data_IF_308540193733
#
_entry.id   IF_308540193733
#
_cell.length_a   1.000
_cell.length_b   1.000
_cell.length_c   1.000
_cell.angle_alpha   90.00
_cell.angle_beta   90.00
_cell.angle_gamma   90.00
#
_symmetry.space_group_name_H-M   'P 1'
#
loop_
_entity.id
_entity.type
_entity.pdbx_description
1 polymer ?
#
# COMPACT_ATOMS: atom_id res chain seq x y z
N UNK A 1 68.43 -21.59 -33.47
CA UNK A 1 66.93 -22.45 -34.25
C UNK A 1 66.48 -22.38 -32.82
N UNK A 2 66.34 -21.98 -31.83
CA UNK A 2 65.60 -22.12 -30.52
C UNK A 2 64.09 -21.43 -30.08
N UNK A 3 63.76 -20.65 -30.41
CA UNK A 3 62.23 -19.74 -30.64
C UNK A 3 61.28 -19.95 -31.06
N UNK A 4 61.15 -21.41 -32.23
CA UNK A 4 59.78 -21.82 -32.88
C UNK A 4 59.48 -22.81 -32.20
N UNK A 5 60.47 -23.93 -31.03
CA UNK A 5 59.80 -24.57 -30.22
C UNK A 5 59.51 -24.47 -28.97
N UNK A 6 59.68 -23.65 -28.73
CA UNK A 6 59.28 -22.68 -27.48
C UNK A 6 57.48 -22.09 -27.00
N UNK A 7 57.52 -21.48 -28.51
CA UNK A 7 56.12 -21.11 -28.96
C UNK A 7 55.16 -21.76 -29.09
N UNK A 8 55.42 -23.12 -29.91
CA UNK A 8 54.89 -24.18 -30.54
C UNK A 8 54.47 -25.07 -28.63
N UNK A 9 54.85 -24.78 -27.63
CA UNK A 9 54.59 -25.89 -26.22
C UNK A 9 53.40 -24.55 -25.46
N UNK A 10 54.11 -23.35 -25.49
CA UNK A 10 53.05 -22.24 -25.09
C UNK A 10 51.65 -22.24 -25.25
N UNK A 11 51.39 -22.17 -26.65
CA UNK A 11 50.36 -22.36 -27.61
C UNK A 11 49.49 -23.72 -26.99
N UNK A 12 50.40 -24.50 -26.89
CA UNK A 12 49.56 -26.31 -26.33
C UNK A 12 49.14 -25.78 -24.81
N UNK A 13 49.85 -25.45 -23.82
CA UNK A 13 49.81 -25.04 -22.48
C UNK A 13 48.19 -23.93 -22.34
N UNK A 14 48.44 -22.76 -23.01
CA UNK A 14 47.04 -21.95 -23.47
C UNK A 14 46.26 -22.66 -24.07
N UNK A 15 45.70 -23.11 -24.87
CA UNK A 15 44.82 -24.20 -26.05
C UNK A 15 44.23 -25.17 -24.09
N UNK A 16 45.00 -26.02 -23.56
CA UNK A 16 44.44 -26.87 -22.67
C UNK A 16 44.15 -26.00 -21.43
N UNK A 17 44.47 -24.83 -21.21
CA UNK A 17 44.39 -23.87 -19.89
C UNK A 17 42.72 -23.15 -20.43
N UNK A 18 42.28 -22.83 -21.35
CA UNK A 18 40.99 -22.63 -22.25
C UNK A 18 40.24 -23.77 -21.96
N UNK A 19 40.41 -24.88 -22.38
CA UNK A 19 39.40 -25.57 -22.45
C UNK A 19 39.23 -26.28 -21.42
N UNK A 20 40.10 -26.04 -20.20
CA UNK A 20 40.00 -26.42 -18.19
C UNK A 20 38.45 -25.36 -17.97
N UNK A 21 38.63 -24.03 -18.71
CA UNK A 21 37.78 -22.69 -17.91
C UNK A 21 36.61 -23.08 -18.33
N UNK A 22 36.74 -23.17 -19.82
CA UNK A 22 35.40 -23.71 -20.71
C UNK A 22 34.53 -24.95 -19.80
N UNK A 23 35.31 -26.20 -19.45
CA UNK A 23 34.44 -27.31 -18.65
C UNK A 23 33.95 -26.45 -17.42
N UNK A 24 34.87 -25.95 -16.66
CA UNK A 24 34.43 -25.43 -15.80
C UNK A 24 33.02 -24.52 -15.32
N UNK A 25 33.12 -23.21 -16.13
CA UNK A 25 32.05 -22.52 -16.63
C UNK A 25 30.80 -23.05 -17.07
N UNK A 26 31.18 -24.04 -17.80
CA UNK A 26 29.94 -24.88 -18.84
C UNK A 26 29.45 -25.58 -16.91
N UNK A 27 29.71 -26.68 -16.47
CA UNK A 27 29.88 -27.57 -14.75
C UNK A 27 29.17 -26.23 -13.99
N UNK A 28 29.30 -25.08 -13.83
CA UNK A 28 28.79 -23.94 -13.01
C UNK A 28 27.64 -23.56 -13.31
N UNK A 29 27.46 -23.28 -14.53
CA UNK A 29 26.51 -23.03 -15.16
C UNK A 29 25.05 -24.20 -14.98
N UNK A 30 25.69 -24.89 -15.39
CA UNK A 30 24.75 -26.51 -15.28
C UNK A 30 24.17 -26.75 -14.28
N UNK A 31 24.90 -26.54 -13.02
CA UNK A 31 24.71 -26.08 -11.76
C UNK A 31 23.84 -25.19 -10.96
N UNK A 32 24.23 -24.16 -11.29
CA UNK A 32 23.21 -23.13 -11.14
C UNK A 32 21.61 -23.23 -11.79
N UNK A 33 21.12 -23.90 -12.93
CA UNK A 33 20.13 -24.12 -13.12
C UNK A 33 19.68 -25.36 -12.76
N UNK A 34 20.51 -26.22 -12.21
CA UNK A 34 19.76 -27.22 -11.40
C UNK A 34 19.38 -26.77 -9.82
N UNK A 35 20.56 -25.91 -9.20
CA UNK A 35 19.87 -25.16 -7.99
C UNK A 35 18.67 -24.47 -7.87
N UNK A 36 18.86 -23.54 -9.41
CA UNK A 36 17.74 -22.76 -9.66
C UNK A 36 16.31 -23.66 -9.91
N UNK A 37 16.21 -24.78 -10.67
CA UNK A 37 14.99 -25.47 -10.09
C UNK A 37 14.57 -26.44 -9.22
N UNK A 38 15.64 -26.77 -7.83
CA UNK A 38 15.68 -27.26 -6.63
C UNK A 38 14.96 -26.25 -5.74
N UNK A 39 15.07 -25.21 -5.73
CA UNK A 39 14.53 -24.04 -4.89
C UNK A 39 13.02 -23.82 -5.65
N UNK A 40 12.91 -24.58 -6.86
CA UNK A 40 11.56 -24.75 -7.77
C UNK A 40 10.10 -25.21 -6.76
N UNK A 41 10.43 -26.18 -5.79
CA UNK A 41 9.59 -26.71 -5.14
C UNK A 41 8.93 -25.90 -3.86
N UNK A 42 9.06 -25.05 -3.54
CA UNK A 42 8.12 -23.91 -2.84
C UNK A 42 6.99 -24.14 -3.25
N UNK A 43 5.65 -24.05 -3.28
CA UNK A 43 4.46 -23.84 -4.08
C UNK A 43 4.91 -22.56 -4.40
N UNK A 44 5.00 -22.59 -6.02
CA UNK A 44 4.79 -21.47 -6.72
C UNK A 44 4.02 -20.33 -6.53
N UNK A 45 3.78 -19.40 -5.95
CA UNK A 45 2.82 -18.07 -5.59
C UNK A 45 2.15 -17.53 -7.21
N UNK A 46 1.19 -17.90 -7.68
CA UNK A 46 0.43 -17.04 -8.82
C UNK A 46 -0.16 -15.84 -8.58
N UNK A 47 -0.05 -14.91 -9.59
CA UNK A 47 -0.89 -13.61 -9.41
C UNK A 47 -1.31 -13.87 -9.94
N UNK A 48 -2.83 -13.06 -9.26
CA UNK A 48 -4.20 -12.82 -9.74
C UNK A 48 -4.19 -11.29 -9.86
N UNK A 49 -4.43 -10.89 -10.81
CA UNK A 49 -5.24 -9.53 -11.12
C UNK A 49 -6.42 -9.64 -10.89
N UNK A 50 -7.03 -8.28 -9.48
CA UNK A 50 -8.09 -8.46 -8.93
C UNK A 50 -9.19 -7.71 -10.03
N UNK A 51 -7.88 -6.23 -10.34
CA UNK A 51 -9.29 -5.29 -10.78
C UNK A 51 -8.05 -4.38 -12.00
N UNK A 52 -8.92 -4.02 -12.95
CA UNK A 52 -7.90 -3.24 -14.15
C UNK A 52 -8.27 -1.74 -13.76
N UNK A 53 -7.75 -0.65 -13.60
CA UNK A 53 -7.70 0.59 -14.25
C UNK A 53 -7.49 0.98 -14.74
N UNK A 54 -8.14 2.36 -15.77
CA UNK A 54 -7.42 3.28 -16.85
C UNK A 54 -7.77 4.73 -16.60
N UNK A 55 -6.77 5.41 -16.66
CA UNK A 55 -6.71 6.94 -16.01
C UNK A 55 -5.75 7.71 -17.67
N UNK A 56 -6.22 8.75 -18.12
CA UNK A 56 -5.80 9.57 -18.63
C UNK A 56 -4.90 10.70 -17.97
N UNK A 57 -4.16 10.83 -18.07
CA UNK A 57 -3.16 12.55 -17.77
C UNK A 57 -3.22 13.30 -18.41
N UNK A 58 -4.22 13.65 -19.55
CA UNK A 58 -4.49 15.04 -20.05
C UNK A 58 -5.00 15.70 -19.16
N UNK A 59 -6.13 15.03 -18.21
CA UNK A 59 -6.96 15.73 -17.47
C UNK A 59 -6.78 16.44 -16.07
N UNK A 60 -6.28 17.45 -15.71
CA UNK A 60 -5.97 17.98 -14.64
C UNK A 60 -6.65 17.34 -12.93
N UNK A 61 -7.85 17.18 -13.23
CA UNK A 61 -8.23 16.75 -12.48
C UNK A 61 -8.55 15.36 -11.86
N UNK A 62 -7.22 14.56 -12.15
CA UNK A 62 -6.89 13.30 -11.94
C UNK A 62 -6.76 12.54 -10.84
N UNK A 63 -5.65 13.19 -10.03
CA UNK A 63 -5.01 12.54 -9.21
C UNK A 63 -5.57 12.29 -7.89
N UNK A 64 -6.01 12.96 -7.24
CA UNK A 64 -7.46 12.89 -6.13
C UNK A 64 -7.75 11.64 -6.68
N UNK A 65 -8.87 11.90 -7.70
CA UNK A 65 -9.63 10.68 -8.02
C UNK A 65 -8.65 9.38 -8.02
N UNK A 66 -7.60 9.66 -8.86
CA UNK A 66 -6.66 8.34 -9.21
C UNK A 66 -6.20 7.60 -7.82
N UNK A 67 -5.58 8.22 -7.16
CA UNK A 67 -5.27 8.19 -5.91
C UNK A 67 -6.49 7.14 -4.71
N UNK A 68 -7.71 7.83 -4.71
CA UNK A 68 -8.50 7.42 -4.11
C UNK A 68 -9.53 6.41 -4.66
N UNK A 69 -9.29 6.16 -6.19
CA UNK A 69 -9.87 4.94 -6.58
C UNK A 69 -9.12 4.11 -6.36
N UNK A 70 -7.70 4.13 -6.35
CA UNK A 70 -6.26 3.07 -6.12
C UNK A 70 -6.45 2.51 -4.86
N UNK A 71 -6.47 3.25 -4.18
CA UNK A 71 -7.12 3.09 -2.38
C UNK A 71 -8.35 2.06 -2.36
N UNK A 72 -9.44 2.49 -3.08
CA UNK A 72 -10.49 1.88 -2.91
C UNK A 72 -10.44 -0.02 -3.48
N UNK A 73 -9.88 0.06 -4.54
CA UNK A 73 -9.27 -1.06 -4.77
C UNK A 73 -7.87 -1.64 -4.56
N UNK A 74 -7.69 -1.50 -3.16
CA UNK A 74 -6.24 -1.96 -2.61
C UNK A 74 -7.17 -2.33 -1.01
N UNK A 75 -7.91 -1.67 -1.15
CA UNK A 75 -8.56 -1.67 0.80
C UNK A 75 -8.83 -3.05 0.57
N UNK A 76 -8.91 -3.37 1.85
CA UNK A 76 -10.35 -4.37 1.90
C UNK A 76 -11.50 -3.89 2.42
N UNK A 77 -12.36 -4.44 2.31
CA UNK A 77 -13.91 -4.28 2.61
C UNK A 77 -14.29 -3.45 4.06
N UNK A 78 -13.29 -4.08 4.87
CA UNK A 78 -13.55 -3.43 6.20
C UNK A 78 -12.75 -2.59 6.49
N UNK A 79 -13.20 -1.41 7.24
CA UNK A 79 -12.54 0.09 7.53
C UNK A 79 -12.13 -0.65 9.40
N UNK A 80 -10.73 -0.15 9.41
CA UNK A 80 -10.50 0.42 10.96
C UNK A 80 -11.10 1.28 11.58
N UNK A 81 -11.34 1.34 12.45
CA UNK A 81 -12.24 2.45 13.26
C UNK A 81 -11.62 3.28 14.16
N UNK A 82 -10.23 3.72 13.41
CA UNK A 82 -9.61 4.32 14.87
C UNK A 82 -9.89 5.38 15.64
N UNK A 83 -10.02 5.33 16.89
CA UNK A 83 -10.86 5.73 18.50
C UNK A 83 -9.75 7.49 18.29
N UNK A 84 -10.60 8.13 18.48
CA UNK A 84 -9.91 9.87 18.51
C UNK A 84 -8.58 9.40 19.92
N UNK A 85 -7.69 9.94 19.28
CA UNK A 85 -6.36 10.36 20.25
C UNK A 85 -6.48 11.18 21.13
N UNK A 86 -6.59 10.97 22.68
CA UNK A 86 -6.69 12.08 23.49
C UNK A 86 -5.23 13.22 23.31
N UNK A 87 -5.32 14.24 23.20
CA UNK A 87 -4.54 14.99 22.94
C UNK A 87 -3.96 16.04 24.14
N UNK A 88 -3.40 14.96 24.95
CA UNK A 88 -3.07 15.61 26.13
C UNK A 88 -1.62 16.03 26.12
N UNK A 89 -1.52 17.47 25.81
CA UNK A 89 -0.49 18.28 26.16
C UNK A 89 -0.34 17.90 27.45
N UNK A 90 0.75 17.37 27.76
CA UNK A 90 0.43 17.25 29.66
C UNK A 90 0.36 18.49 30.47
N UNK A 91 -0.96 18.53 31.05
CA UNK A 91 -1.83 18.79 31.87
C UNK A 91 -2.76 18.05 32.64
N UNK A 92 -2.73 17.86 33.78
CA UNK A 92 -3.32 17.00 34.81
C UNK A 92 -4.75 16.79 34.68
N UNK A 93 -5.52 15.75 33.82
CA UNK A 93 -6.39 15.32 33.85
C UNK A 93 -6.87 14.52 34.41
N UNK A 94 -7.32 15.42 36.17
CA UNK A 94 -7.83 14.17 37.58
C UNK A 94 -8.70 13.75 37.24
N UNK A 95 -9.19 12.75 37.83
CA UNK A 95 -9.99 11.07 38.07
C UNK A 95 -11.51 11.68 37.66
N UNK A 96 -11.83 12.54 37.26
CA UNK A 96 -13.31 12.99 37.27
C UNK A 96 -14.11 12.51 36.16
N UNK A 97 -13.05 12.20 35.19
CA UNK A 97 -14.09 12.28 33.49
C UNK A 97 -13.45 11.23 32.99
N UNK A 98 -13.53 9.54 32.72
CA UNK A 98 -13.33 8.77 32.39
C UNK A 98 -14.18 8.47 31.13
N UNK A 99 -16.08 9.07 31.67
CA UNK A 99 -17.11 8.84 31.31
C UNK A 99 -17.37 10.16 29.97
N UNK A 100 -16.52 11.42 30.10
CA UNK A 100 -16.42 12.27 29.26
C UNK A 100 -15.37 12.27 28.50
N UNK A 101 -14.22 11.91 29.16
CA UNK A 101 -13.61 11.20 27.93
C UNK A 101 -13.60 9.98 27.02
N UNK A 102 -14.36 9.35 27.20
CA UNK A 102 -14.71 8.20 26.38
C UNK A 102 -15.75 8.66 25.81
N UNK A 103 -16.83 9.68 25.64
CA UNK A 103 -17.79 10.49 24.98
C UNK A 103 -16.85 11.57 24.10
N UNK A 104 -15.83 11.96 24.30
CA UNK A 104 -14.74 13.08 23.21
C UNK A 104 -14.28 11.42 22.76
N UNK A 105 -13.64 10.55 22.72
CA UNK A 105 -12.85 9.66 21.96
C UNK A 105 -14.27 9.16 21.37
N UNK A 106 -15.52 8.54 21.12
CA UNK A 106 -16.45 8.93 20.16
C UNK A 106 -16.59 9.61 18.84
N UNK A 107 -16.66 10.51 19.45
CA UNK A 107 -16.88 11.92 18.32
C UNK A 107 -15.57 12.41 17.64
N UNK A 108 -14.06 11.19 17.89
CA UNK A 108 -13.40 11.72 17.27
C UNK A 108 -12.83 10.34 16.31
N UNK A 109 -13.96 9.71 15.92
CA UNK A 109 -13.32 8.34 15.51
C UNK A 109 -13.18 8.38 13.75
N UNK A 110 -12.14 8.14 13.22
CA UNK A 110 -11.93 7.97 11.91
C UNK A 110 -11.41 6.55 11.27
N UNK A 111 -12.53 6.41 9.87
CA UNK A 111 -12.19 4.87 9.47
C UNK A 111 -11.55 5.09 8.42
N UNK A 112 -10.13 4.61 8.67
CA UNK A 112 -8.75 4.30 8.17
C UNK A 112 -9.16 3.40 7.23
N UNK A 113 -8.91 3.08 5.99
CA UNK A 113 -8.56 2.04 4.91
C UNK A 113 -7.31 1.22 5.33
N UNK A 114 -7.69 -0.18 5.23
CA UNK A 114 -6.61 -1.27 5.95
C UNK A 114 -6.11 -2.05 4.39
N UNK A 115 -4.93 -2.11 3.97
CA UNK A 115 -4.55 -2.91 3.17
C UNK A 115 -4.47 -4.51 2.89
N UNK A 116 -5.07 -5.34 2.15
CA UNK A 116 -5.28 -6.56 2.00
C UNK A 116 -4.15 -7.21 2.60
N UNK A 117 -4.17 -7.88 3.85
CA UNK A 117 -3.19 -8.70 4.22
C UNK A 117 -2.54 -10.36 3.46
N UNK A 118 -1.47 -10.52 3.49
CA UNK A 118 -0.90 -11.70 2.80
C UNK A 118 -1.37 -12.87 3.46
N UNK A 119 -2.64 -13.70 2.74
CA UNK A 119 -3.15 -14.34 3.64
C UNK A 119 -3.16 -15.81 2.94
N UNK A 120 -2.62 -15.66 1.59
CA UNK A 120 -3.01 -16.65 0.46
C UNK A 120 -1.45 -16.97 -0.46
N UNK A 121 -2.13 -18.35 -1.10
CA UNK A 121 -1.05 -18.79 -1.86
C UNK A 121 -1.35 -18.00 -3.26
N UNK A 122 -1.50 -17.06 -3.25
CA UNK A 122 -1.22 -15.75 -4.13
C UNK A 122 -1.12 -14.50 -4.15
N UNK A 123 -0.48 -13.86 -5.14
CA UNK A 123 -0.32 -12.45 -4.68
C UNK A 123 -1.43 -11.88 -5.66
N UNK A 124 -1.69 -10.89 -4.96
CA UNK A 124 -2.99 -9.78 -5.85
C UNK A 124 -3.04 -8.65 -5.88
N UNK A 125 -2.91 -8.53 -7.01
CA UNK A 125 -2.34 -7.02 -7.83
C UNK A 125 -3.91 -6.43 -8.57
N UNK A 126 -3.19 -5.12 -8.38
CA UNK A 126 -4.07 -4.11 -9.10
C UNK A 126 -3.03 -3.14 -10.69
N UNK A 127 -4.21 -3.89 -11.64
CA UNK A 127 -3.09 -2.52 -12.75
C UNK A 127 -3.79 -1.41 -12.91
N UNK A 128 -2.73 -0.77 -13.02
CA UNK A 128 -3.50 1.03 -13.36
C UNK A 128 -2.68 1.33 -14.90
N UNK A 129 -3.41 1.52 -15.82
CA UNK A 129 -2.87 2.07 -17.16
C UNK A 129 -3.08 3.45 -17.18
N UNK A 130 -1.91 4.17 -17.25
CA UNK A 130 -1.78 5.72 -17.66
C UNK A 130 -1.82 5.78 -19.04
N UNK A 131 -2.77 6.63 -19.83
CA UNK A 131 -2.75 6.89 -20.89
C UNK A 131 -2.21 8.58 -21.07
N UNK A 132 -1.91 8.65 -22.28
CA UNK A 132 -1.40 10.47 -22.77
C UNK A 132 -0.74 10.28 -23.75
N UNK A 133 -1.54 11.17 -24.74
CA UNK A 133 -0.95 11.75 -26.36
C UNK A 133 -0.84 10.16 -26.96
N UNK A 134 -1.86 9.02 -26.67
CA UNK A 134 -1.69 7.79 -27.99
C UNK A 134 -0.57 6.65 -26.91
N UNK A 135 0.51 7.50 -26.45
CA UNK A 135 1.16 6.75 -25.55
C UNK A 135 0.35 6.31 -24.32
N UNK A 136 0.58 4.66 -23.75
CA UNK A 136 0.47 4.31 -22.67
C UNK A 136 1.39 3.61 -21.87
N UNK A 137 1.09 3.53 -20.97
CA UNK A 137 1.59 1.92 -19.88
C UNK A 137 0.48 1.55 -18.82
N UNK A 138 0.45 0.65 -18.59
CA UNK A 138 -0.04 -0.14 -17.68
C UNK A 138 1.03 -0.71 -16.21
N UNK A 139 0.88 -0.43 -15.18
CA UNK A 139 1.51 -0.53 -13.87
C UNK A 139 0.89 -1.27 -12.96
N UNK A 140 1.66 -2.10 -12.05
CA UNK A 140 0.60 -3.05 -11.56
C UNK A 140 1.57 -3.05 -9.94
N UNK A 141 0.36 -2.87 -9.22
CA UNK A 141 0.36 -2.58 -8.03
C UNK A 141 0.59 -3.81 -7.15
N UNK A 142 1.40 -4.67 -6.05
CA UNK A 142 0.75 -5.32 -4.89
C UNK A 142 -0.01 -4.68 -4.09
N UNK A 143 -1.47 -5.84 -3.86
CA UNK A 143 -2.49 -5.09 -3.12
C UNK A 143 -1.87 -5.42 -1.64
N UNK A 144 -0.84 -6.02 -1.32
CA UNK A 144 -0.59 -6.33 0.28
C UNK A 144 0.26 -4.91 1.13
N UNK A 145 1.17 -4.67 0.27
CA UNK A 145 1.86 -3.37 0.48
C UNK A 145 1.72 -2.03 -0.46
N UNK A 146 1.24 -2.11 -1.58
CA UNK A 146 0.96 -0.67 -2.56
C UNK A 146 2.48 -0.90 -3.65
N UNK A 147 3.14 -1.95 -2.93
CA UNK A 147 4.57 -1.63 -4.14
C UNK A 147 4.79 -1.47 -5.47
N UNK A 148 5.11 -1.07 -6.28
CA UNK A 148 5.07 -0.87 -8.05
C UNK A 148 5.76 -2.21 -8.42
N UNK A 149 5.65 -3.47 -8.99
CA UNK A 149 6.16 -4.84 -8.88
C UNK A 149 6.69 -4.67 -10.06
N UNK A 150 6.09 -3.83 -11.74
CA UNK A 150 6.11 -4.23 -13.19
C UNK A 150 5.27 -3.28 -13.58
N UNK A 151 5.62 -2.74 -14.75
CA UNK A 151 4.36 -2.16 -15.97
C UNK A 151 4.89 -2.81 -17.23
N UNK A 152 4.07 -2.40 -17.95
CA UNK A 152 4.05 -3.19 -18.99
C UNK A 152 3.61 -2.04 -20.62
N UNK A 153 4.61 -2.24 -21.30
CA UNK A 153 4.39 -0.93 -22.53
C UNK A 153 3.68 -2.16 -23.95
N UNK A 154 3.37 -1.64 -24.93
CA UNK A 154 2.56 -2.38 -26.19
C UNK A 154 3.90 -3.69 -26.47
N UNK A 155 5.38 -3.87 -25.87
CA UNK A 155 6.03 -4.41 -26.59
C UNK A 155 6.35 -5.52 -25.54
N UNK A 156 7.11 -4.91 -24.53
CA UNK A 156 7.15 -5.93 -23.33
C UNK A 156 6.95 -5.32 -22.00
N UNK A 157 6.69 -6.12 -21.38
CA UNK A 157 6.91 -6.36 -19.46
C UNK A 157 8.09 -6.54 -19.13
N UNK A 158 8.44 -5.31 -17.96
CA UNK A 158 9.11 -5.09 -17.34
C UNK A 158 9.04 -5.28 -16.11
N UNK A 159 9.92 -6.14 -14.74
CA UNK A 159 10.03 -5.83 -13.45
C UNK A 159 10.82 -5.78 -12.74
N UNK A 160 10.55 -5.53 -11.19
CA UNK A 160 12.17 -5.07 -10.52
C UNK A 160 12.33 -6.33 -10.06
N UNK A 161 13.74 -6.46 -9.80
CA UNK A 161 14.83 -7.64 -9.08
C UNK A 161 14.42 -7.72 -7.30
N UNK A 162 13.06 -7.70 -7.19
CA UNK A 162 12.38 -7.86 -5.75
C UNK A 162 12.06 -9.40 -5.72
N UNK A 163 11.93 -9.73 -4.15
CA UNK A 163 11.41 -10.84 -3.72
C UNK A 163 9.79 -11.50 -4.21
N UNK A 164 9.65 -10.76 -5.33
CA UNK A 164 8.31 -11.19 -5.93
C UNK A 164 8.30 -11.47 -7.41
N UNK A 165 10.23 -11.23 -8.60
CA UNK A 165 10.42 -11.38 -9.40
C UNK A 165 10.29 -12.83 -10.29
N UNK A 166 10.34 -13.70 -9.42
CA UNK A 166 10.29 -15.15 -10.01
C UNK A 166 8.44 -14.73 -10.79
N UNK A 167 7.71 -14.41 -9.97
CA UNK A 167 6.11 -14.53 -10.64
C UNK A 167 6.17 -13.87 -12.17
N UNK A 168 7.23 -13.16 -12.52
CA UNK A 168 7.29 -12.47 -13.72
C UNK A 168 8.17 -13.77 -14.92
N UNK A 169 9.19 -14.80 -14.46
CA UNK A 169 9.84 -15.08 -15.38
C UNK A 169 9.02 -16.07 -16.56
N UNK A 170 8.35 -16.51 -16.23
CA UNK A 170 6.92 -17.31 -17.51
C UNK A 170 6.47 -16.60 -18.50
N UNK A 171 6.61 -15.35 -18.14
CA UNK A 171 5.93 -14.16 -18.72
C UNK A 171 7.02 -13.90 -20.65
N UNK A 172 6.24 -14.14 -21.51
CA UNK A 172 6.84 -13.90 -23.06
C UNK A 172 6.98 -12.80 -22.71
N UNK A 173 8.36 -11.64 -23.31
CA UNK A 173 8.70 -10.62 -23.47
C UNK A 173 8.99 -10.03 -22.31
N UNK A 174 9.25 -10.76 -20.96
CA UNK A 174 9.20 -9.84 -19.90
C UNK A 174 11.08 -9.46 -19.65
N UNK A 175 10.87 -8.48 -19.21
CA UNK A 175 12.66 -8.18 -19.02
C UNK A 175 12.48 -7.86 -17.41
N UNK A 176 13.63 -8.73 -16.86
CA UNK A 176 13.54 -8.51 -15.43
C UNK A 176 14.98 -6.37 -15.66
N UNK A 177 14.91 -5.37 -14.65
CA UNK A 177 15.61 -4.50 -14.85
C UNK A 177 16.51 -4.18 -13.87
N UNK A 178 17.08 -5.59 -13.74
CA UNK A 178 18.16 -5.87 -12.87
C UNK A 178 18.68 -5.00 -11.48
N UNK A 179 17.55 -4.15 -11.17
CA UNK A 179 17.60 -3.12 -9.48
C UNK A 179 15.92 -3.70 -9.34
N UNK A 180 15.86 -3.14 -7.75
CA UNK A 180 14.85 -2.92 -7.24
C UNK A 180 14.25 -2.20 -6.82
N UNK A 181 12.71 -2.12 -6.75
CA UNK A 181 11.72 -1.05 -6.81
C UNK A 181 11.83 0.28 -5.61
N UNK A 182 12.76 -0.10 -5.15
CA UNK A 182 13.11 0.48 -3.62
C UNK A 182 13.80 2.07 -4.03
N UNK A 183 13.67 2.88 -3.21
CA UNK A 183 14.00 4.53 -3.34
C UNK A 183 15.52 4.80 -3.39
N UNK A 184 16.29 4.00 -2.47
CA UNK A 184 17.71 3.90 -2.32
C UNK A 184 18.25 3.31 -3.55
N UNK A 185 17.74 2.61 -4.62
CA UNK A 185 17.91 1.80 -5.35
C UNK A 185 17.91 2.51 -7.17
N UNK A 186 16.38 3.46 -7.00
CA UNK A 186 15.80 4.26 -8.13
C UNK A 186 16.17 5.83 -8.13
N UNK A 187 16.86 6.19 -6.72
CA UNK A 187 17.57 7.64 -6.71
C UNK A 187 19.03 7.36 -6.46
N UNK A 188 19.94 6.91 -6.62
CA UNK A 188 20.86 6.55 -6.21
C UNK A 188 21.92 7.72 -5.89
N UNK A 189 21.94 8.27 -4.43
CA UNK A 189 22.89 9.52 -4.27
C UNK A 189 22.10 10.48 -4.45
N UNK A 190 21.11 10.65 -5.01
CA UNK A 190 19.90 11.77 -4.81
C UNK A 190 18.80 11.63 -3.98
N UNK A 191 19.20 12.78 -2.87
CA UNK A 191 17.66 12.61 -1.76
C UNK A 191 16.44 13.37 -2.65
N UNK A 192 15.28 12.50 -2.52
CA UNK A 192 13.95 12.48 -2.93
C UNK A 192 13.70 14.03 -3.23
N UNK A 193 14.03 14.78 -1.97
CA UNK A 193 13.26 16.26 -1.94
C UNK A 193 13.99 16.67 -3.11
N UNK A 194 15.30 16.45 -3.54
CA UNK A 194 15.84 16.88 -4.99
C UNK A 194 15.21 17.29 -6.29
N UNK A 195 14.08 16.28 -6.19
CA UNK A 195 13.54 16.05 -7.70
C UNK A 195 12.17 16.59 -8.04
N UNK A 196 12.31 17.51 -9.03
CA UNK A 196 10.95 17.66 -9.16
C UNK A 196 9.86 17.14 -10.18
N UNK A 197 8.60 16.93 -9.06
CA UNK A 197 7.58 16.64 -9.78
C UNK A 197 6.07 16.83 -9.99
N UNK A 198 5.31 17.16 -11.57
CA UNK A 198 4.53 17.21 -11.97
C UNK A 198 3.92 16.78 -12.52
N UNK A 199 3.01 17.06 -13.10
CA UNK A 199 1.97 16.38 -14.24
C UNK A 199 2.84 16.29 -15.80
N UNK A 200 3.38 16.96 -16.16
CA UNK A 200 4.60 17.18 -17.12
C UNK A 200 5.70 16.06 -16.70
N UNK A 201 6.27 16.22 -15.43
CA UNK A 201 7.03 14.53 -15.27
C UNK A 201 6.44 13.55 -15.95
N UNK A 202 5.50 13.09 -15.37
CA UNK A 202 4.64 11.64 -15.46
C UNK A 202 4.22 11.54 -16.82
N UNK A 203 3.66 12.91 -17.63
CA UNK A 203 3.38 12.60 -19.24
C UNK A 203 4.72 12.58 -19.71
N UNK A 204 5.66 13.17 -19.82
CA UNK A 204 6.81 12.86 -19.97
C UNK A 204 7.44 11.22 -20.14
N UNK A 205 7.31 11.12 -18.91
CA UNK A 205 7.92 9.79 -18.14
C UNK A 205 6.80 8.36 -19.30
N UNK A 206 5.61 8.90 -19.29
CA UNK A 206 4.22 7.84 -20.21
C UNK A 206 5.21 7.78 -21.10
N UNK A 207 5.36 8.85 -22.08
CA UNK A 207 6.14 8.75 -23.12
C UNK A 207 7.30 8.16 -23.76
N UNK A 208 8.27 8.41 -22.66
CA UNK A 208 9.50 7.70 -22.67
C UNK A 208 9.49 6.16 -22.42
N UNK A 209 8.66 5.87 -21.77
CA UNK A 209 8.31 4.47 -21.44
C UNK A 209 7.52 3.05 -22.38
N UNK A 210 6.95 4.28 -22.68
CA UNK A 210 6.53 3.75 -24.59
C UNK A 210 7.25 3.58 -25.40
N UNK A 211 8.16 4.35 -25.50
CA UNK A 211 9.09 4.30 -26.42
C UNK A 211 10.11 3.04 -26.57
N UNK A 212 10.49 2.19 -27.34
CA UNK A 212 11.58 1.29 -27.23
C UNK A 212 13.23 1.57 -28.38
N UNK A 213 13.96 1.54 -27.84
CA UNK A 213 14.49 0.59 -26.52
C UNK A 213 14.22 1.77 -25.16
N UNK A 214 14.12 1.34 -24.43
CA UNK A 214 13.89 1.83 -22.91
C UNK A 214 15.56 2.37 -22.12
N UNK A 215 15.66 3.28 -21.93
CA UNK A 215 16.75 3.93 -21.09
C UNK A 215 16.78 2.66 -19.76
N UNK A 216 17.65 2.81 -18.93
CA UNK A 216 17.36 2.65 -17.50
C UNK A 216 17.43 3.93 -16.57
N UNK A 217 18.04 4.77 -16.84
CA UNK A 217 17.72 5.85 -16.26
C UNK A 217 16.48 7.02 -16.54
N UNK A 218 15.58 6.80 -17.38
CA UNK A 218 14.50 6.81 -17.78
C UNK A 218 13.48 6.33 -16.63
N UNK A 219 13.73 4.80 -16.32
CA UNK A 219 12.66 3.60 -15.71
C UNK A 219 12.84 4.42 -14.65
N UNK A 220 14.23 4.50 -13.93
CA UNK A 220 14.18 5.28 -12.77
C UNK A 220 13.70 6.29 -12.10
N UNK A 221 13.99 7.15 -13.25
CA UNK A 221 13.20 8.42 -12.95
C UNK A 221 11.26 8.50 -12.69
N UNK A 222 11.17 7.81 -13.99
CA UNK A 222 9.64 7.96 -13.97
C UNK A 222 8.88 7.01 -12.26
N UNK A 223 9.52 5.71 -12.01
CA UNK A 223 8.58 5.58 -10.70
C UNK A 223 9.26 6.40 -9.22
N UNK A 224 10.10 7.09 -9.67
CA UNK A 224 10.21 8.21 -8.66
C UNK A 224 8.92 9.20 -8.85
N UNK A 225 9.02 9.31 -9.86
CA UNK A 225 7.74 10.41 -10.50
C UNK A 225 6.37 9.87 -10.36
N UNK A 226 5.77 8.67 -10.38
CA UNK A 226 4.92 8.65 -10.29
C UNK A 226 3.97 7.80 -8.94
N UNK A 227 5.15 7.77 -7.48
CA UNK A 227 4.74 7.37 -6.52
C UNK A 227 3.87 8.18 -5.78
N UNK A 228 3.86 9.65 -5.82
CA UNK A 228 3.80 10.74 -4.87
C UNK A 228 2.48 11.72 -5.31
N UNK A 229 2.66 12.89 -4.44
CA UNK A 229 1.69 14.09 -4.64
C UNK A 229 2.24 15.24 -5.47
N UNK A 230 0.88 15.58 -5.92
CA UNK A 230 1.42 16.27 -7.49
C UNK A 230 1.28 17.69 -8.04
N UNK A 231 1.67 18.27 -6.34
CA UNK A 231 1.56 19.67 -6.56
C UNK A 231 3.08 20.03 -6.85
N UNK A 232 3.40 20.69 -8.25
CA UNK A 232 5.30 21.00 -8.83
C UNK A 232 5.43 22.07 -7.53
N UNK A 233 6.33 21.21 -7.00
CA UNK A 233 7.14 21.87 -5.91
C UNK A 233 8.02 20.64 -5.68
N UNK A 234 9.25 21.24 -5.23
CA UNK A 234 10.45 19.90 -4.40
C UNK A 234 9.83 19.31 -3.83
N UNK A 235 9.38 17.79 -3.46
CA UNK A 235 9.23 17.34 -2.20
C UNK A 235 9.42 18.02 -0.67
N UNK A 236 8.55 18.39 0.03
CA UNK A 236 8.97 19.07 1.32
C UNK A 236 9.86 17.57 1.90
N UNK A 237 10.82 18.00 2.62
CA UNK A 237 11.68 17.25 3.79
C UNK A 237 10.64 16.12 4.79
N UNK A 238 9.52 16.84 5.40
CA UNK A 238 8.25 16.54 5.98
C UNK A 238 7.49 15.08 4.92
N UNK A 239 7.16 15.10 3.58
CA UNK A 239 7.21 14.10 2.76
C UNK A 239 7.69 13.35 2.65
N UNK A 240 8.81 13.35 2.38
CA UNK A 240 9.86 12.45 2.50
C UNK A 240 10.17 11.80 3.81
N UNK A 241 9.67 12.29 5.10
CA UNK A 241 9.64 11.82 6.29
C UNK A 241 8.42 10.39 6.50
N UNK A 242 6.74 11.22 5.72
CA UNK A 242 5.90 9.99 5.63
C UNK A 242 6.37 9.23 4.96
N UNK A 243 6.47 9.19 4.02
CA UNK A 243 6.97 8.04 2.80
C UNK A 243 8.10 6.70 3.55
N UNK A 244 9.26 7.41 4.13
CA UNK A 244 9.81 6.44 4.31
C UNK A 244 9.48 5.87 5.72
N UNK A 245 8.66 6.47 6.67
CA UNK A 245 8.06 6.30 7.94
C UNK A 245 6.39 5.55 7.15
N UNK A 246 6.34 5.18 6.25
CA UNK A 246 4.69 4.18 5.87
C UNK A 246 4.28 3.49 7.49
N UNK A 247 5.39 2.44 6.79
CA UNK A 247 5.06 1.45 7.76
C UNK A 247 5.25 1.05 9.12
N UNK A 248 6.07 2.29 9.72
CA UNK A 248 6.00 2.34 10.91
C UNK A 248 4.88 3.23 11.57
N UNK A 249 4.53 4.58 10.73
CA UNK A 249 3.05 4.87 11.36
C UNK A 249 2.06 4.10 11.38
N UNK A 250 1.72 2.83 10.32
CA UNK A 250 0.64 2.08 10.05
C UNK A 250 0.58 1.13 11.74
N UNK A 251 1.97 0.80 11.63
CA UNK A 251 2.50 -0.12 13.14
C UNK A 251 1.84 0.35 14.36
N UNK A 252 2.27 1.48 14.04
CA UNK A 252 2.01 2.63 15.66
C UNK A 252 0.62 2.44 15.64
N UNK A 253 -0.27 3.13 14.74
CA UNK A 253 -1.97 3.01 14.47
C UNK A 253 -2.73 1.83 15.64
N UNK A 254 -1.95 0.61 14.56
CA UNK A 254 -2.42 -0.88 14.95
C UNK A 254 -2.45 -1.30 16.59
N UNK A 255 -0.65 -0.60 17.17
CA UNK A 255 -0.59 -0.75 18.74
C UNK A 255 -1.39 0.57 19.55
N UNK A 256 -1.50 1.17 18.83
CA UNK A 256 -2.91 2.49 19.80
C UNK A 256 -3.76 2.22 19.68
N UNK A 257 -4.48 1.55 18.77
CA UNK A 257 -5.82 0.39 18.63
C UNK A 257 -5.91 -0.68 19.70
N UNK A 258 -5.25 -1.38 19.78
CA UNK A 258 -5.13 -2.50 20.67
C UNK A 258 -4.57 -2.35 21.55
N UNK A 259 -4.07 -1.02 22.31
CA UNK A 259 -3.72 -0.68 23.13
C UNK A 259 -3.27 1.10 23.31
N UNK A 260 -4.45 1.86 24.08
CA UNK A 260 -4.89 3.51 23.90
C UNK A 260 -3.87 4.09 24.92
N UNK A 261 -2.75 3.43 25.43
CA UNK A 261 -1.44 4.24 26.42
C UNK A 261 -0.65 4.08 25.29
N UNK A 262 -0.36 3.29 24.79
CA UNK A 262 0.61 3.45 23.48
C UNK A 262 1.41 4.74 22.82
N UNK A 263 2.71 5.22 22.86
CA UNK A 263 2.86 6.26 22.42
C UNK A 263 3.51 6.35 21.43
N UNK A 264 3.01 6.87 20.40
CA UNK A 264 3.58 7.08 19.22
C UNK A 264 4.87 7.19 19.09
N UNK A 265 5.78 6.38 17.80
CA UNK A 265 7.43 6.69 18.12
C UNK A 265 7.74 8.21 17.00
N UNK A 266 8.71 8.45 17.21
CA UNK A 266 9.20 10.02 15.72
C UNK A 266 8.50 9.39 14.61
N UNK A 267 8.10 10.03 13.47
CA UNK A 267 8.27 10.09 12.32
C UNK A 267 9.42 10.45 11.95
N UNK A 268 10.37 10.45 11.89
CA UNK A 268 12.07 11.08 11.17
C UNK A 268 12.15 12.20 11.60
N UNK A 269 12.17 13.32 11.28
CA UNK A 269 12.62 14.62 11.79
C UNK A 269 11.30 14.91 12.32
N UNK A 270 9.91 14.61 12.00
CA UNK A 270 8.85 15.26 12.17
C UNK A 270 8.57 15.28 13.70
N UNK A 271 8.09 16.11 15.19
CA UNK A 271 7.27 16.15 16.03
C UNK A 271 5.73 15.94 15.77
N UNK A 272 4.82 14.69 15.54
CA UNK A 272 3.48 14.84 14.96
C UNK A 272 2.68 14.45 16.08
N UNK A 273 1.53 14.58 16.30
CA UNK A 273 1.01 14.32 17.92
C UNK A 273 0.25 12.54 16.27
N UNK A 274 -0.16 11.67 17.62
CA UNK A 274 -0.82 10.15 17.10
C UNK A 274 -1.51 11.43 16.13
N UNK A 275 -2.81 11.95 16.92
CA UNK A 275 -3.85 12.66 16.09
C UNK A 275 -3.30 13.25 14.53
N UNK A 276 -2.30 13.83 14.70
CA UNK A 276 -1.78 14.11 13.25
C UNK A 276 -1.48 13.28 12.17
N UNK A 277 -0.50 12.23 13.15
CA UNK A 277 -0.56 10.58 11.91
C UNK A 277 -1.60 10.12 11.67
N UNK A 278 -2.54 9.83 12.29
CA UNK A 278 -3.88 9.08 12.03
C UNK A 278 -4.76 10.00 10.92
N UNK A 279 -4.45 11.33 10.82
CA UNK A 279 -5.41 12.54 9.73
C UNK A 279 -4.82 12.41 8.14
N UNK A 280 -3.26 12.09 8.14
CA UNK A 280 -2.39 11.91 7.12
C UNK A 280 -2.63 11.10 6.65
N UNK A 281 -3.03 9.48 7.46
CA UNK A 281 -3.06 8.19 6.53
C UNK A 281 -4.35 8.06 5.42
N UNK A 282 -3.56 8.29 4.73
CA UNK A 282 -4.86 7.28 3.67
C UNK A 282 -5.01 5.83 3.57
N UNK A 283 -4.27 5.21 3.91
CA UNK A 283 -4.24 4.08 4.08
C UNK A 283 -3.39 3.06 4.59
N UNK A 284 -3.62 1.99 5.17
CA UNK A 284 -2.80 1.49 6.77
C UNK A 284 -1.94 0.24 5.87
N UNK A 285 -0.73 -0.16 6.04
CA UNK A 285 -0.15 -1.25 5.68
C UNK A 285 0.30 -2.21 7.12
N UNK A 286 -0.83 -3.49 6.38
CA UNK A 286 -0.78 -4.69 7.64
C UNK A 286 0.11 -6.07 7.25
N UNK A 287 1.31 -5.49 7.70
CA UNK A 287 2.50 -6.41 7.87
C UNK A 287 2.58 -8.10 8.70
N UNK A 288 1.82 -7.85 10.08
CA UNK A 288 1.98 -8.40 10.80
C UNK A 288 0.54 -9.25 11.13
N UNK A 289 -0.34 -9.05 10.06
CA UNK A 289 -1.68 -9.44 10.97
C UNK A 289 -2.67 -8.49 11.84
N UNK A 290 -2.10 -7.88 12.03
CA UNK A 290 -2.87 -7.12 13.91
C UNK A 290 -4.12 -6.34 13.01
N UNK A 291 -3.90 -5.73 12.03
CA UNK A 291 -5.02 -5.15 10.82
C UNK A 291 -6.30 -6.15 11.23
N UNK A 292 -5.56 -6.99 10.62
CA UNK A 292 -6.81 -8.67 10.35
C UNK A 292 -7.48 -8.63 11.43
N UNK A 293 -6.40 -8.97 12.93
CA UNK A 293 -7.01 -9.30 13.92
C UNK A 293 -7.89 -8.42 14.97
N UNK A 294 -7.45 -7.52 14.48
CA UNK A 294 -8.10 -6.40 15.22
C UNK A 294 -9.55 -5.92 14.08
N UNK A 295 -9.58 -6.36 12.87
CA UNK A 295 -10.77 -5.95 12.30
C UNK A 295 -11.46 -7.42 12.99
N UNK A 296 -11.30 -9.02 12.88
CA UNK A 296 -12.30 -9.95 13.41
C UNK A 296 -12.67 -9.93 14.94
N UNK A 297 -12.18 -8.80 15.73
CA UNK A 297 -12.46 -8.85 17.05
C UNK A 297 -13.23 -7.50 17.32
N UNK A 298 -13.21 -6.96 16.30
CA UNK A 298 -14.97 -5.75 16.04
C UNK A 298 -15.64 -6.32 15.66
N UNK A 299 -15.95 -7.64 14.95
CA UNK A 299 -17.27 -7.84 14.33
C UNK A 299 -17.68 -9.47 15.49
N UNK A 300 -16.75 -10.08 16.37
CA UNK A 300 -17.11 -10.27 17.51
C UNK A 300 -17.70 -9.84 18.61
N UNK A 301 -17.53 -8.68 18.53
CA UNK A 301 -18.24 -7.66 19.28
C UNK A 301 -19.52 -7.33 18.95
N UNK A 302 -20.05 -7.04 17.95
CA UNK A 302 -20.99 -6.76 17.26
C UNK A 302 -21.98 -7.78 17.63
N UNK A 303 -21.47 -8.93 17.74
CA UNK A 303 -22.46 -10.07 18.00
C UNK A 303 -22.99 -10.62 19.41
N UNK A 304 -21.73 -9.65 20.14
CA UNK A 304 -22.40 -9.96 21.41
C UNK A 304 -23.17 -8.60 22.18
N UNK A 305 -23.68 -7.60 21.40
CA UNK A 305 -24.56 -6.83 21.62
C UNK A 305 -25.94 -7.54 21.79
N UNK A 306 -26.41 -8.23 20.73
CA UNK A 306 -27.73 -9.04 20.60
C UNK A 306 -28.44 -10.05 21.62
N UNK A 307 -27.23 -10.64 23.00
CA UNK A 307 -27.32 -11.23 23.80
C UNK A 307 -27.89 -10.73 25.20
N UNK A 308 -27.27 -9.09 25.14
CA UNK A 308 -27.61 -7.78 26.29
C UNK A 308 -28.88 -7.36 25.99
N UNK A 309 -29.31 -7.00 25.10
CA UNK A 309 -30.51 -6.23 24.46
C UNK A 309 -31.52 -7.35 24.52
N UNK A 310 -31.42 -8.53 24.79
CA UNK A 310 -32.61 -9.52 24.78
C UNK A 310 -32.69 -10.28 26.38
N UNK A 311 -31.86 -10.06 26.96
CA UNK A 311 -31.82 -9.91 28.42
C UNK A 311 -32.75 -9.15 29.12
N UNK A 312 -32.61 -7.72 28.81
CA UNK A 312 -33.28 -6.84 29.49
C UNK A 312 -34.41 -7.05 28.80
N UNK A 313 -34.64 -7.61 27.55
CA UNK A 313 -36.50 -7.57 27.85
C UNK A 313 -37.25 -8.67 28.10
N UNK A 314 -36.81 -9.18 28.78
CA UNK A 314 -36.84 -11.08 29.56
C UNK A 314 -37.22 -10.97 31.17
N UNK A 315 -36.72 -9.73 31.66
CA UNK A 315 -37.14 -8.99 33.11
C UNK A 315 -37.83 -8.24 33.12
N UNK A 316 -38.99 -7.96 32.47
CA UNK A 316 -40.32 -6.61 33.01
C UNK A 316 -40.94 -7.95 32.92
N UNK A 317 -41.28 -9.19 32.25
CA UNK A 317 -42.58 -9.72 32.77
C UNK A 317 -43.04 -10.66 33.91
N UNK A 318 -42.94 -10.01 34.85
CA UNK A 318 -43.70 -10.84 36.01
C UNK A 318 -43.83 -9.81 37.56
N UNK A 319 -45.50 -9.22 36.99
CA UNK A 319 -46.08 -8.41 37.99
C UNK A 319 -46.88 -7.36 36.95
N UNK A 320 -47.61 -6.97 37.03
CA UNK A 320 -49.11 -7.42 38.19
C UNK A 320 -50.26 -7.09 37.23
N UNK A 321 -50.95 -7.89 37.84
CA UNK A 321 -52.71 -7.58 37.73
C UNK A 321 -53.27 -6.31 38.18
N UNK A 322 -54.09 -5.75 37.45
CA UNK A 322 -54.86 -4.89 37.69
C UNK A 322 -55.83 -4.05 36.96
N UNK A 323 -57.18 -4.49 36.84
CA UNK A 323 -58.08 -3.67 36.20
C UNK A 323 -58.28 -2.28 35.40
N UNK A 324 -58.65 -1.93 34.79
CA UNK A 324 -59.75 -1.00 34.36
C UNK A 324 -59.83 0.34 34.03
N UNK A 325 -59.49 1.49 32.80
CA UNK A 325 -60.37 2.14 32.65
C UNK A 325 -59.88 2.76 31.09
N UNK A 326 -61.30 2.51 30.07
CA UNK A 326 -60.85 3.30 29.67
C UNK A 326 -62.15 4.45 29.44
N UNK A 327 -62.07 5.30 28.86
CA UNK A 327 -61.82 6.14 27.78
C UNK A 327 -61.08 7.23 27.29
N UNK A 328 -60.55 7.52 25.75
CA UNK A 328 -60.65 9.07 25.46
C UNK A 328 -59.57 9.56 24.54
N UNK A 329 -60.27 9.50 23.37
CA UNK A 329 -59.26 9.78 22.38
C UNK A 329 -58.76 11.10 22.39
N UNK A 330 -57.42 11.59 21.89
CA UNK A 330 -57.23 13.01 21.72
C UNK A 330 -56.02 12.67 20.03
N UNK A 331 -56.97 13.10 19.15
CA UNK A 331 -56.17 13.45 17.51
C UNK A 331 -56.05 14.69 17.65
N UNK A 332 -54.31 15.02 17.66
CA UNK A 332 -53.89 16.34 17.32
C UNK A 332 -52.83 16.50 16.32
N UNK A 333 -52.91 17.18 15.07
CA UNK A 333 -52.42 17.48 13.95
C UNK A 333 -50.90 17.72 14.16
N UNK A 334 -50.42 17.47 12.70
CA UNK A 334 -48.98 17.78 12.32
C UNK A 334 -49.44 19.30 11.51
N UNK A 335 -48.98 20.78 12.02
CA UNK A 335 -49.18 21.83 11.73
C UNK A 335 -47.67 21.50 10.83
N UNK A 336 -47.97 22.19 9.83
CA UNK A 336 -46.35 22.52 8.91
C UNK A 336 -46.28 23.86 9.01
N UNK A 337 -45.23 24.73 8.97
CA UNK A 337 -44.69 26.07 9.22
C UNK A 337 -43.40 26.13 8.13
N UNK A 338 -44.00 27.26 6.84
CA UNK A 338 -43.50 27.70 5.97
C UNK A 338 -43.23 29.26 6.77
N UNK A 339 -42.19 29.60 6.07
CA UNK A 339 -41.59 30.65 5.83
C UNK A 339 -40.69 31.42 4.37
N UNK A 340 -41.02 31.91 3.41
CA UNK A 340 -40.82 32.47 2.51
C UNK A 340 -40.74 33.86 2.69
N UNK A 341 -39.60 34.51 2.29
CA UNK A 341 -39.48 35.76 1.64
C UNK A 341 -38.27 36.10 1.12
N UNK A 342 -37.55 35.86 -0.25
CA UNK A 342 -36.80 37.13 -1.08
C UNK A 342 -36.71 38.22 -0.58
N UNK A 343 -35.24 38.80 -1.18
CA UNK A 343 -34.84 39.32 -2.45
C UNK A 343 -33.35 38.74 -2.75
#
# INVERSE_FOLDING_TARGET
>A
MGKKARDKERAKAEAKAKAIAEGAAKAAAAKAKAERSASKKKKKKRIVVDKRVTFNVEKHLIYNTLTTKLRQLMMRDELLVVSGIISSTEEEVGEETAAEVMKCLEEFTRPLPVLLADEDDAVHVVDATLKYDGSWITYTLNRHDGYLMSFENPVNLFYFNDENSYLFDDIENAINLGFSGSYGTLAPGKKLHYQEFSFDSIRESVKHLYKVPIRSDKIQKFFADCIRDMTAMTVPLWMDDYIHNWTQMSADIFAYESDPTYKFRPVGSLKLSGATIIDEMGILKDESKQGADLLRGMKKRDVSLSDHEQKAQHQTRKGSTSRGATPGGQRHQLQRGTNSTTR
#
